data_IF_569353135268
#
_entry.id   IF_569353135268
#
_cell.length_a   1.000
_cell.length_b   1.000
_cell.length_c   1.000
_cell.angle_alpha   90.00
_cell.angle_beta   90.00
_cell.angle_gamma   90.00
#
_symmetry.space_group_name_H-M   'P 1'
#
loop_
_entity.id
_entity.type
_entity.pdbx_description
1 polymer ?
#
# COMPACT_ATOMS: atom_id res chain seq x y z
N UNK A 1 30.96 27.73 51.73
CA UNK A 1 29.78 27.58 50.76
C UNK A 1 31.27 26.18 50.09
N UNK A 2 30.85 24.83 50.46
CA UNK A 2 31.56 23.95 50.15
C UNK A 2 30.69 23.26 48.70
N UNK A 3 31.43 23.41 47.98
CA UNK A 3 30.84 22.90 46.17
C UNK A 3 31.68 21.52 46.18
N UNK A 4 30.68 20.59 46.35
CA UNK A 4 31.13 18.88 46.22
C UNK A 4 31.00 19.11 44.94
N UNK A 5 32.27 18.40 44.34
CA UNK A 5 32.50 18.32 43.19
C UNK A 5 32.57 16.92 42.97
N UNK A 6 31.64 16.00 41.64
CA UNK A 6 31.71 15.42 40.99
C UNK A 6 33.23 14.44 41.32
N UNK A 7 32.93 13.23 41.30
CA UNK A 7 34.30 12.09 41.06
C UNK A 7 33.99 11.28 39.92
N UNK A 8 35.49 11.77 39.23
CA UNK A 8 35.93 10.99 38.00
C UNK A 8 35.14 9.57 37.49
N UNK A 9 35.38 8.82 38.98
CA UNK A 9 34.44 7.60 39.00
C UNK A 9 32.77 7.63 38.77
N UNK A 10 32.15 8.50 39.41
CA UNK A 10 30.86 8.72 39.20
C UNK A 10 30.29 9.09 38.05
N UNK A 11 31.10 10.07 37.62
CA UNK A 11 31.40 10.30 35.52
C UNK A 11 30.95 8.80 34.75
N UNK A 12 32.10 8.34 34.73
CA UNK A 12 32.80 6.93 34.33
C UNK A 12 31.67 6.15 33.81
N UNK A 13 30.79 5.95 35.64
CA UNK A 13 29.61 4.87 35.60
C UNK A 13 28.50 5.61 34.95
N UNK A 14 28.13 6.94 34.64
CA UNK A 14 26.83 7.55 33.84
C UNK A 14 27.00 7.32 32.83
N UNK A 15 28.46 7.46 32.08
CA UNK A 15 28.39 7.64 30.58
C UNK A 15 28.94 5.71 30.02
N UNK A 16 29.38 5.28 31.22
CA UNK A 16 28.98 3.35 31.12
C UNK A 16 27.52 3.17 30.91
N UNK A 17 26.88 3.38 31.38
CA UNK A 17 25.09 3.43 31.65
C UNK A 17 24.34 3.90 30.53
N UNK A 18 24.62 5.16 29.75
CA UNK A 18 24.33 6.14 28.56
C UNK A 18 24.60 4.69 27.46
N UNK A 19 25.92 4.86 27.63
CA UNK A 19 26.43 3.48 26.30
C UNK A 19 25.35 2.86 25.88
N UNK A 20 25.23 1.86 27.30
CA UNK A 20 24.53 0.31 27.30
C UNK A 20 22.43 1.10 27.05
N UNK A 21 22.25 1.78 27.21
CA UNK A 21 20.95 1.93 27.08
C UNK A 21 21.07 3.07 25.79
N UNK A 22 21.84 3.80 25.18
CA UNK A 22 21.77 4.47 24.01
C UNK A 22 21.96 2.89 22.81
N UNK A 23 22.94 1.88 23.21
CA UNK A 23 22.73 0.74 22.27
C UNK A 23 21.52 0.25 22.39
N UNK A 24 20.59 -0.23 23.17
CA UNK A 24 19.48 -0.92 23.18
C UNK A 24 18.10 -0.24 22.27
N UNK A 25 18.33 1.10 21.99
CA UNK A 25 17.44 2.27 21.45
C UNK A 25 17.37 2.11 20.11
N UNK A 26 18.96 1.90 19.46
CA UNK A 26 19.12 1.86 18.19
C UNK A 26 18.36 0.70 17.57
N UNK A 27 17.93 -0.68 18.03
CA UNK A 27 17.79 -2.06 17.49
C UNK A 27 16.19 -1.71 17.23
N UNK A 28 15.65 -0.87 17.84
CA UNK A 28 13.80 -0.83 17.66
C UNK A 28 13.14 0.03 16.55
N UNK A 29 14.04 0.94 15.62
CA UNK A 29 13.63 1.63 14.63
C UNK A 29 13.04 1.71 13.24
N UNK A 30 13.70 0.37 13.42
CA UNK A 30 13.36 0.01 11.92
C UNK A 30 12.26 -0.61 11.38
N UNK A 31 11.59 -1.50 11.82
CA UNK A 31 10.51 -1.96 11.59
C UNK A 31 9.30 -1.02 11.44
N UNK A 32 8.95 -0.24 12.12
CA UNK A 32 7.51 0.69 12.30
C UNK A 32 7.30 1.66 10.70
N UNK A 33 8.20 1.17 10.10
CA UNK A 33 7.86 2.64 9.27
C UNK A 33 7.99 1.56 8.06
N UNK A 34 7.77 0.39 7.91
CA UNK A 34 7.37 -0.97 6.88
C UNK A 34 6.01 -1.03 7.30
N UNK A 35 5.35 -1.37 8.06
CA UNK A 35 3.96 -1.42 8.38
C UNK A 35 3.11 -0.23 8.13
N UNK A 36 3.68 1.18 8.62
CA UNK A 36 2.81 1.85 8.30
C UNK A 36 3.01 2.36 6.62
N UNK A 37 3.98 1.93 5.94
CA UNK A 37 3.77 2.29 4.74
C UNK A 37 2.90 1.26 3.86
N UNK A 38 2.80 0.09 4.53
CA UNK A 38 1.83 -0.86 4.41
C UNK A 38 0.54 -0.57 4.43
N UNK A 39 0.04 -0.26 5.60
CA UNK A 39 -1.13 0.86 5.50
C UNK A 39 -1.57 1.57 4.76
N UNK A 40 -0.61 2.31 4.74
CA UNK A 40 -1.35 3.29 3.39
C UNK A 40 -1.13 2.82 2.45
N UNK A 41 -0.37 1.33 1.37
CA UNK A 41 -0.67 1.01 0.50
C UNK A 41 -2.06 0.44 0.50
N UNK A 42 -3.21 0.14 1.45
CA UNK A 42 -4.02 -0.44 1.42
C UNK A 42 -4.97 0.52 1.32
N UNK A 43 -4.97 1.37 2.11
CA UNK A 43 -5.76 2.96 2.12
C UNK A 43 -5.61 3.30 0.86
N UNK A 44 -4.73 3.38 0.16
CA UNK A 44 -4.76 4.32 -1.47
C UNK A 44 -5.63 3.30 -2.40
N UNK A 45 -5.47 2.41 -2.51
CA UNK A 45 -6.24 1.00 -3.04
C UNK A 45 -7.51 1.41 -2.68
N UNK A 46 -7.88 1.19 -1.47
CA UNK A 46 -9.60 1.78 -1.00
C UNK A 46 -9.86 3.30 -1.60
N UNK A 47 -9.12 4.41 -1.65
CA UNK A 47 -9.29 6.16 -2.46
C UNK A 47 -9.55 5.29 -3.90
N UNK A 48 -8.90 4.86 -4.30
CA UNK A 48 -8.93 4.38 -5.68
C UNK A 48 -9.88 3.76 -6.06
N UNK A 49 -10.58 2.21 -5.23
CA UNK A 49 -12.24 1.68 -5.62
C UNK A 49 -13.19 3.17 -5.24
N UNK A 50 -13.17 4.35 -4.23
CA UNK A 50 -13.81 5.29 -4.35
C UNK A 50 -13.80 5.85 -5.63
N UNK A 51 -12.48 6.38 -6.33
CA UNK A 51 -12.33 7.10 -7.51
C UNK A 51 -13.09 6.09 -8.79
N UNK A 52 -12.44 4.98 -9.12
CA UNK A 52 -13.77 3.95 -9.83
C UNK A 52 -15.18 3.60 -9.60
N UNK A 53 -16.04 3.84 -8.66
CA UNK A 53 -17.14 4.33 -8.36
C UNK A 53 -17.54 5.38 -8.74
N UNK A 54 -17.07 6.37 -8.72
CA UNK A 54 -17.53 7.26 -9.07
C UNK A 54 -17.25 7.80 -10.53
N UNK A 55 -16.28 6.87 -11.06
CA UNK A 55 -16.47 6.87 -12.48
C UNK A 55 -17.68 6.09 -13.11
N UNK A 56 -17.73 4.81 -12.84
CA UNK A 56 -18.91 3.69 -13.03
C UNK A 56 -19.92 4.95 -12.80
N UNK A 57 -20.37 5.80 -11.88
CA UNK A 57 -21.30 6.53 -11.65
C UNK A 57 -21.85 7.20 -12.48
N UNK A 58 -20.57 7.64 -13.95
CA UNK A 58 -20.87 8.93 -14.64
C UNK A 58 -20.56 8.09 -16.41
N UNK A 59 -19.92 6.89 -16.18
CA UNK A 59 -19.86 6.42 -17.81
C UNK A 59 -20.54 5.04 -17.51
N UNK A 60 -21.44 4.88 -16.80
CA UNK A 60 -21.76 3.71 -16.74
C UNK A 60 -21.04 1.95 -17.05
N UNK A 61 -20.32 2.57 -17.28
CA UNK A 61 -19.04 1.29 -16.93
C UNK A 61 -18.01 1.50 -16.30
N UNK A 62 -17.07 0.61 -15.61
CA UNK A 62 -15.62 0.21 -14.79
C UNK A 62 -14.65 0.69 -16.29
N UNK A 63 -13.63 1.72 -15.78
CA UNK A 63 -12.46 2.11 -16.53
C UNK A 63 -11.94 0.90 -17.56
N UNK A 64 -11.63 0.96 -18.79
CA UNK A 64 -10.75 -0.59 -19.47
C UNK A 64 -9.49 0.32 -19.92
N UNK A 65 -8.50 0.78 -18.52
CA UNK A 65 -7.14 1.06 -18.47
C UNK A 65 -6.44 -0.21 -18.55
N UNK A 66 -5.04 0.33 -19.57
CA UNK A 66 -4.40 -0.89 -19.89
C UNK A 66 -3.30 -0.87 -18.35
N UNK A 67 -3.26 0.38 -17.99
CA UNK A 67 -1.90 0.57 -17.06
C UNK A 67 -1.88 1.94 -16.23
N UNK A 68 -1.41 1.67 -14.88
CA UNK A 68 -1.66 3.23 -13.91
C UNK A 68 -2.37 4.20 -14.44
N UNK A 69 -1.29 4.59 -15.53
CA UNK A 69 -1.34 6.11 -16.00
C UNK A 69 -2.30 6.09 -16.81
N UNK A 70 -2.66 5.19 -17.89
CA UNK A 70 -3.89 5.28 -18.21
C UNK A 70 -5.37 5.08 -17.53
N UNK A 71 -5.29 4.35 -16.56
CA UNK A 71 -6.62 4.57 -15.50
C UNK A 71 -6.37 6.33 -15.28
N UNK A 72 -5.98 6.71 -14.72
CA UNK A 72 -5.62 8.40 -14.36
C UNK A 72 -6.11 9.20 -15.21
N UNK A 73 -5.48 8.82 -16.25
CA UNK A 73 -5.55 9.38 -17.73
C UNK A 73 -7.46 9.35 -17.98
N UNK A 74 -8.02 8.18 -17.79
CA UNK A 74 -9.67 8.19 -17.96
C UNK A 74 -10.44 8.34 -16.79
N UNK A 75 -10.37 8.45 -15.42
CA UNK A 75 -10.51 9.02 -14.17
C UNK A 75 -10.83 10.67 -14.42
N UNK A 76 -9.46 11.38 -15.08
CA UNK A 76 -9.81 12.82 -15.16
C UNK A 76 -10.27 13.22 -16.36
N UNK A 77 -10.57 12.32 -17.58
CA UNK A 77 -11.46 13.06 -18.76
C UNK A 77 -12.88 12.29 -18.70
N UNK A 78 -13.45 11.59 -17.09
CA UNK A 78 -14.20 11.50 -16.64
C UNK A 78 -14.57 12.80 -16.05
N UNK A 79 -14.02 13.55 -15.55
CA UNK A 79 -14.31 14.67 -14.78
C UNK A 79 -14.13 14.21 -13.10
N UNK A 80 -13.80 12.86 -12.72
CA UNK A 80 -13.61 12.48 -11.44
C UNK A 80 -12.14 12.66 -10.52
N UNK A 81 -11.34 13.01 -11.59
CA UNK A 81 -10.10 13.43 -10.76
C UNK A 81 -10.22 14.86 -11.02
N UNK A 82 -10.08 15.98 -10.19
CA UNK A 82 -9.35 17.47 -10.66
C UNK A 82 -8.56 17.53 -11.22
N UNK A 83 -8.57 18.79 -11.54
CA UNK A 83 -6.51 19.41 -12.35
C UNK A 83 -5.53 19.53 -11.37
N UNK A 84 -4.32 18.95 -11.68
CA UNK A 84 -3.44 18.52 -10.59
C UNK A 84 -3.49 17.41 -9.06
N UNK A 85 -4.69 16.85 -9.41
CA UNK A 85 -4.97 15.48 -8.73
C UNK A 85 -4.58 14.06 -9.41
N UNK A 86 -3.36 13.65 -8.69
CA UNK A 86 -2.69 12.24 -9.35
C UNK A 86 -3.39 10.88 -8.27
N UNK A 87 -3.37 9.94 -9.13
CA UNK A 87 -3.13 9.00 -8.62
C UNK A 87 -2.72 8.33 -7.57
N UNK A 88 -2.48 8.02 -6.24
CA UNK A 88 -1.48 7.63 -5.67
C UNK A 88 -0.49 6.38 -6.15
N UNK A 89 0.59 6.75 -5.44
CA UNK A 89 1.88 5.76 -5.85
C UNK A 89 2.15 5.41 -4.82
N UNK A 90 3.13 4.17 -4.74
CA UNK A 90 3.46 3.41 -3.66
C UNK A 90 4.90 4.18 -2.98
N UNK A 91 5.02 4.33 -1.72
CA UNK A 91 5.50 5.36 -0.99
C UNK A 91 6.96 4.85 -0.94
N UNK A 92 7.45 3.73 -1.49
CA UNK A 92 8.65 2.83 -1.47
C UNK A 92 9.53 3.20 -2.36
N UNK A 93 8.73 3.63 -3.72
CA UNK A 93 9.68 3.14 -4.92
C UNK A 93 8.95 4.13 -5.77
N UNK A 94 9.62 5.19 -6.82
CA UNK A 94 8.61 5.85 -7.82
C UNK A 94 8.49 4.26 -8.95
N UNK A 95 8.85 3.65 -9.25
CA UNK A 95 8.53 2.74 -10.15
C UNK A 95 7.78 1.68 -9.86
N UNK A 96 7.14 0.97 -8.67
CA UNK A 96 6.20 0.28 -8.54
C UNK A 96 4.57 1.14 -8.46
N UNK A 97 4.09 1.21 -9.43
CA UNK A 97 2.84 1.73 -9.29
C UNK A 97 1.83 0.63 -8.61
N UNK A 98 0.82 0.51 -8.26
CA UNK A 98 -0.36 0.13 -8.15
C UNK A 98 -0.64 -0.70 -9.58
N UNK A 99 -1.66 -1.88 -9.22
CA UNK A 99 -1.99 -2.35 -10.53
C UNK A 99 -3.28 -2.28 -10.20
N UNK A 100 -4.01 -2.35 -11.75
CA UNK A 100 -5.51 -2.04 -12.43
C UNK A 100 -6.10 -2.97 -13.21
N UNK A 101 -6.75 -3.95 -13.16
CA UNK A 101 -7.42 -4.46 -13.90
C UNK A 101 -8.94 -4.49 -13.81
N UNK A 102 -9.53 -4.41 -15.13
CA UNK A 102 -10.83 -4.59 -15.28
C UNK A 102 -10.99 -6.14 -15.64
N UNK A 103 -12.29 -6.99 -15.34
CA UNK A 103 -12.37 -8.46 -15.32
C UNK A 103 -14.03 -8.07 -15.97
N UNK A 104 -14.07 -9.30 -16.70
CA UNK A 104 -14.94 -9.38 -17.43
C UNK A 104 -15.51 -10.96 -17.09
N UNK A 105 -16.80 -10.84 -17.18
CA UNK A 105 -17.82 -12.05 -16.91
C UNK A 105 -17.64 -12.94 -18.66
N UNK A 106 -18.43 -14.16 -18.61
CA UNK A 106 -18.20 -14.63 -19.17
C UNK A 106 -19.10 -14.54 -20.31
N UNK A 107 -19.93 -13.62 -20.57
CA UNK A 107 -20.21 -13.12 -21.65
C UNK A 107 -19.85 -11.72 -22.19
N UNK A 108 -18.69 -11.34 -21.85
CA UNK A 108 -17.39 -10.06 -22.34
C UNK A 108 -17.72 -8.94 -21.83
N UNK A 109 -19.18 -9.00 -20.49
CA UNK A 109 -19.17 -7.69 -19.69
C UNK A 109 -18.19 -7.48 -19.11
N UNK A 110 -18.29 -6.37 -18.39
CA UNK A 110 -17.03 -5.55 -17.53
C UNK A 110 -18.26 -5.75 -16.50
N UNK A 111 -17.78 -6.92 -15.49
CA UNK A 111 -19.02 -6.27 -14.26
C UNK A 111 -17.73 -6.74 -12.93
N UNK A 112 -16.33 -6.75 -12.91
CA UNK A 112 -15.89 -7.13 -11.32
C UNK A 112 -14.62 -5.95 -12.11
N UNK A 113 -13.21 -5.92 -11.23
CA UNK A 113 -12.29 -5.34 -11.04
C UNK A 113 -11.81 -5.13 -10.07
N UNK A 114 -10.12 -5.64 -10.17
CA UNK A 114 -9.40 -5.76 -8.89
C UNK A 114 -8.18 -4.80 -8.91
N UNK A 115 -7.97 -4.62 -7.91
CA UNK A 115 -6.75 -3.73 -7.26
C UNK A 115 -5.51 -4.60 -6.18
N UNK A 116 -4.41 -4.45 -7.17
CA UNK A 116 -3.33 -4.75 -6.25
C UNK A 116 -2.27 -3.69 -5.78
N UNK A 117 -2.38 -4.29 -4.80
CA UNK A 117 -0.19 -3.75 -4.39
C UNK A 117 0.38 -4.65 -4.00
N UNK A 118 1.88 -4.99 -3.74
CA UNK A 118 2.71 -5.59 -3.11
C UNK A 118 2.87 -5.12 -1.74
N UNK A 119 3.05 -5.64 -1.10
CA UNK A 119 3.48 -5.11 0.00
C UNK A 119 4.67 -5.26 0.65
N UNK A 120 5.38 -4.32 1.85
CA UNK A 120 6.87 -5.65 2.34
C UNK A 120 6.53 -6.59 3.33
N UNK A 121 5.44 -6.71 4.19
CA UNK A 121 5.11 -7.65 5.27
C UNK A 121 4.88 -8.46 4.11
N UNK A 122 5.40 -9.59 4.25
CA UNK A 122 4.11 -11.46 3.83
C UNK A 122 3.47 -11.51 4.80
N UNK A 123 2.21 -12.32 4.04
CA UNK A 123 1.12 -13.19 4.50
C UNK A 123 1.55 -13.60 5.81
N UNK A 124 2.58 -14.25 5.79
CA UNK A 124 2.95 -15.23 7.21
C UNK A 124 3.60 -14.54 8.46
N UNK A 125 4.03 -13.11 7.66
CA UNK A 125 4.67 -12.09 8.83
C UNK A 125 3.38 -11.21 9.37
N UNK A 126 2.91 -10.88 8.67
CA UNK A 126 1.74 -10.49 9.18
C UNK A 126 0.20 -10.40 9.19
N UNK A 127 -0.64 -11.94 8.96
CA UNK A 127 -2.01 -12.10 8.32
C UNK A 127 -2.77 -11.13 8.35
N UNK A 128 -2.65 -10.48 9.86
CA UNK A 128 -4.06 -9.27 9.72
C UNK A 128 -4.08 -8.42 8.47
N UNK A 129 -2.94 -8.06 7.50
CA UNK A 129 -2.81 -7.13 6.97
C UNK A 129 -3.57 -7.42 5.54
N UNK A 130 -3.80 -9.08 5.63
CA UNK A 130 -4.19 -9.69 4.11
C UNK A 130 -5.78 -10.09 4.39
N UNK A 131 -6.07 -9.54 5.97
CA UNK A 131 -7.92 -9.77 5.38
C UNK A 131 -9.00 -9.18 4.21
N UNK A 132 -9.50 -9.76 3.99
CA UNK A 132 -10.04 -9.25 2.58
C UNK A 132 -9.40 -8.91 1.22
N UNK A 133 -8.17 -9.87 1.72
CA UNK A 133 -7.42 -9.92 -0.06
C UNK A 133 -7.97 -11.25 -0.51
N UNK A 134 -7.85 -11.05 -1.85
CA UNK A 134 -8.08 -12.64 -2.92
C UNK A 134 -6.84 -13.05 -2.67
N UNK A 135 -6.53 -14.67 -2.56
CA UNK A 135 -5.57 -15.43 -3.25
C UNK A 135 -5.84 -16.09 -4.42
N UNK A 136 -6.95 -16.36 -4.87
CA UNK A 136 -7.15 -16.57 -6.68
C UNK A 136 -8.45 -15.73 -7.20
N UNK A 137 -8.01 -15.19 -8.63
CA UNK A 137 -8.82 -14.48 -9.24
C UNK A 137 -9.67 -15.60 -9.66
N UNK A 138 -11.15 -15.36 -9.14
CA UNK A 138 -12.59 -16.50 -9.75
C UNK A 138 -12.44 -16.95 -10.98
N UNK A 139 -12.45 -18.28 -11.58
CA UNK A 139 -12.21 -18.48 -12.71
C UNK A 139 -13.47 -17.97 -13.89
N UNK A 140 -15.00 -17.64 -13.34
CA UNK A 140 -15.54 -17.11 -14.23
C UNK A 140 -15.28 -15.69 -14.30
N UNK A 141 -14.55 -15.26 -14.14
CA UNK A 141 -14.10 -14.02 -14.71
C UNK A 141 -12.49 -14.04 -15.53
N UNK A 142 -12.31 -12.68 -16.70
CA UNK A 142 -11.10 -12.83 -17.37
C UNK A 142 -10.90 -11.27 -17.19
N UNK A 143 -9.37 -11.08 -16.66
CA UNK A 143 -8.92 -10.01 -15.84
C UNK A 143 -7.80 -9.11 -17.23
N UNK A 144 -7.85 -8.14 -17.82
CA UNK A 144 -6.95 -7.45 -18.51
C UNK A 144 -7.30 -6.07 -17.78
N UNK A 145 -5.28 -5.85 -17.84
CA UNK A 145 -3.82 -6.16 -18.47
C UNK A 145 -4.36 -7.69 -17.55
N UNK A 146 -3.84 -8.79 -17.53
CA UNK A 146 -3.36 -9.72 -16.40
C UNK A 146 -3.08 -9.70 -15.23
N UNK A 147 -3.22 -9.90 -14.04
CA UNK A 147 -3.02 -9.97 -13.24
C UNK A 147 -3.04 -11.21 -12.61
N UNK A 148 -1.99 -10.79 -11.54
CA UNK A 148 -1.60 -12.30 -10.25
C UNK A 148 -2.32 -11.84 -9.12
N UNK A 149 -2.81 -12.84 -8.32
CA UNK A 149 -3.30 -12.43 -6.96
C UNK A 149 -3.11 -13.94 -6.21
N UNK A 150 -2.34 -14.28 -4.99
CA UNK A 150 -2.00 -15.00 -4.33
C UNK A 150 -0.41 -15.17 -3.88
N UNK A 151 0.51 -14.65 -4.58
CA UNK A 151 1.93 -14.08 -3.73
C UNK A 151 1.93 -13.92 -2.39
N UNK A 152 3.06 -14.37 -1.84
CA UNK A 152 3.36 -14.15 -0.52
C UNK A 152 3.50 -12.42 0.31
N UNK A 153 3.15 -11.36 -1.12
CA UNK A 153 3.26 -10.04 -0.65
C UNK A 153 2.17 -9.54 -1.11
N UNK A 154 1.57 -9.71 -2.05
CA UNK A 154 0.69 -9.69 -3.36
C UNK A 154 -1.02 -9.50 -2.37
N UNK A 155 -1.31 -8.05 -1.91
CA UNK A 155 -2.93 -7.43 -1.89
C UNK A 155 -3.86 -7.33 -3.15
N UNK A 156 -4.12 -7.94 -3.36
CA UNK A 156 -5.55 -7.46 -3.90
C UNK A 156 -6.64 -7.69 -3.42
N UNK A 157 -7.35 -6.52 -3.95
CA UNK A 157 -8.91 -6.39 -3.74
C UNK A 157 -9.92 -6.81 -5.23
N UNK A 158 -10.80 -7.29 -5.15
CA UNK A 158 -12.05 -7.74 -5.80
C UNK A 158 -13.07 -7.18 -5.66
N UNK A 159 -13.44 -6.23 -6.59
CA UNK A 159 -14.62 -5.44 -6.52
C UNK A 159 -15.84 -5.63 -7.33
#
# INVERSE_FOLDING_TARGET
MNKKAFTLVELAVVLLVIGILAGLLLRNLGGFTSSARDQRRIGDLRNVSAYITSYYSRQGQYPTATNWADLENQLRNAGVLGPGVNLPRDPSSPNRDYEYAHCTSAGGVITNYILRAVLEASRDQAPQLYQGAITNIPPELTCNPSITCGGNNEYCLLF
#
